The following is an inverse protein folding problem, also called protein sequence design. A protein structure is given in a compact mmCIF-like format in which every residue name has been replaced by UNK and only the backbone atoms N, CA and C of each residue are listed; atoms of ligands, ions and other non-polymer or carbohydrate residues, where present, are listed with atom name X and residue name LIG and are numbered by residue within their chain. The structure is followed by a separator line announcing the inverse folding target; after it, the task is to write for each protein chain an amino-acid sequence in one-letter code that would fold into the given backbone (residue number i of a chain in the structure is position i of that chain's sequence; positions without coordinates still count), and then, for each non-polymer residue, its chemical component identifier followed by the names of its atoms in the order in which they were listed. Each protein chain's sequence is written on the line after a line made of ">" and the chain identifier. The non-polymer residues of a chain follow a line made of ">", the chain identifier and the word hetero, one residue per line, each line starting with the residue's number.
data_IF_814560445089
#
_entry.id   IF_814560445089
#
_cell.length_a   1.000
_cell.length_b   1.000
_cell.length_c   1.000
_cell.angle_alpha   90.00
_cell.angle_beta   90.00
_cell.angle_gamma   90.00
#
_symmetry.space_group_name_H-M   'P 1'
#
loop_
_entity.id
_entity.type
_entity.pdbx_description
1 polymer ?
#
# COMPACT_ATOMS: atom_id res chain seq x y z
N UNK A 1 20.32 -7.58 -7.17
CA UNK A 1 19.45 -6.38 -6.27
C UNK A 1 19.72 -5.17 -6.29
N UNK A 2 18.93 -4.09 -6.67
CA UNK A 2 19.37 -2.80 -6.19
C UNK A 2 19.17 -1.98 -5.02
N UNK A 3 19.79 -1.09 -5.19
CA UNK A 3 19.18 -0.02 -3.79
C UNK A 3 18.56 1.16 -4.50
N UNK A 4 17.49 1.40 -3.65
CA UNK A 4 16.23 2.43 -4.64
C UNK A 4 15.57 3.38 -3.43
N UNK A 5 15.11 4.43 -3.31
CA UNK A 5 14.49 4.74 -2.42
C UNK A 5 12.93 4.99 -2.34
N UNK A 6 12.00 5.21 -0.86
CA UNK A 6 10.58 5.78 -1.87
C UNK A 6 10.74 7.18 -1.94
N UNK A 7 10.10 7.37 -2.68
CA UNK A 7 9.81 9.24 -3.29
C UNK A 7 8.10 9.25 -3.60
N UNK A 8 7.79 10.54 -3.13
CA UNK A 8 6.24 10.47 -2.76
C UNK A 8 5.63 11.45 -3.87
N UNK A 9 6.94 11.68 -4.68
CA UNK A 9 6.68 12.65 -5.62
C UNK A 9 6.90 14.35 -5.31
N UNK A 10 6.56 14.94 -6.45
CA UNK A 10 7.38 16.84 -6.30
C UNK A 10 6.87 17.34 -5.25
N UNK A 11 5.14 16.85 -5.59
CA UNK A 11 4.35 17.92 -4.75
C UNK A 11 4.10 17.41 -3.48
N UNK A 12 4.60 16.25 -3.16
CA UNK A 12 4.23 15.70 -1.42
C UNK A 12 6.00 15.20 -0.63
N UNK A 13 6.50 15.27 -1.69
CA UNK A 13 7.71 14.79 -1.09
C UNK A 13 8.67 16.45 -0.66
N UNK A 14 9.48 16.03 0.35
CA UNK A 14 10.46 17.39 0.92
C UNK A 14 11.60 17.39 0.17
N UNK A 15 12.09 15.74 -0.08
CA UNK A 15 13.11 14.96 -0.54
C UNK A 15 13.10 15.13 -2.09
N UNK A 16 14.33 15.90 -2.58
CA UNK A 16 14.35 16.45 -3.83
C UNK A 16 14.83 14.85 -4.56
N UNK A 17 14.93 14.47 -6.19
CA UNK A 17 15.46 13.40 -6.55
C UNK A 17 16.82 13.75 -7.10
N UNK A 18 17.06 15.23 -6.76
CA UNK A 18 18.05 15.33 -7.30
C UNK A 18 19.52 15.01 -5.77
N UNK A 19 18.59 15.41 -4.71
CA UNK A 19 19.31 14.50 -3.57
C UNK A 19 19.47 13.09 -3.05
N UNK A 20 18.27 12.52 -3.55
CA UNK A 20 17.95 11.03 -3.92
C UNK A 20 19.23 10.45 -4.54
N UNK A 21 19.76 10.99 -5.58
CA UNK A 21 20.65 10.92 -7.02
C UNK A 21 22.03 10.87 -6.26
N UNK A 22 22.47 11.73 -5.09
CA UNK A 22 23.35 12.10 -4.80
C UNK A 22 23.76 10.96 -3.79
N UNK A 23 23.18 9.77 -3.43
CA UNK A 23 23.32 8.86 -2.42
C UNK A 23 23.93 7.70 -3.12
N UNK A 24 24.99 6.92 -3.06
CA UNK A 24 26.11 6.11 -3.60
C UNK A 24 25.16 5.17 -3.37
N UNK A 25 25.53 4.36 -4.80
CA UNK A 25 24.76 3.08 -5.05
C UNK A 25 23.12 3.33 -5.33
N UNK A 26 22.47 3.96 -4.80
CA UNK A 26 21.12 4.49 -4.92
C UNK A 26 20.94 4.85 -6.29
N UNK A 27 20.12 4.17 -7.64
CA UNK A 27 19.90 4.28 -8.77
C UNK A 27 18.30 4.44 -9.09
N UNK A 28 17.60 4.45 -8.64
CA UNK A 28 15.87 4.19 -8.48
C UNK A 28 14.91 4.79 -7.61
N UNK A 29 14.22 4.95 -8.25
CA UNK A 29 12.97 5.07 -6.65
C UNK A 29 11.86 4.58 -7.11
N UNK A 30 11.01 3.77 -5.84
CA UNK A 30 9.65 3.23 -5.71
C UNK A 30 8.63 4.44 -5.78
N UNK A 31 7.81 4.79 -6.30
CA UNK A 31 6.59 5.52 -6.20
C UNK A 31 5.57 5.57 -6.44
N UNK A 32 4.32 6.24 -6.82
CA UNK A 32 3.35 6.12 -6.95
C UNK A 32 2.56 7.62 -7.40
N UNK A 33 1.22 7.61 -8.03
CA UNK A 33 0.21 8.43 -8.91
C UNK A 33 -0.55 9.03 -7.42
N UNK A 34 -0.09 9.85 -6.62
CA UNK A 34 -0.31 9.80 -5.33
C UNK A 34 -2.04 10.79 -5.10
N UNK A 35 -2.72 11.88 -6.50
CA UNK A 35 -3.27 12.29 -6.26
C UNK A 35 -4.29 11.63 -7.77
N UNK A 36 -4.45 9.87 -7.72
CA UNK A 36 -5.60 9.44 -7.69
C UNK A 36 -6.27 8.37 -6.91
N UNK A 37 -7.30 8.41 -7.03
CA UNK A 37 -8.43 7.44 -5.87
C UNK A 37 -8.26 6.27 -6.43
N UNK A 38 -8.56 5.31 -5.33
CA UNK A 38 -8.84 3.71 -5.52
C UNK A 38 -9.52 3.52 -6.27
N UNK A 39 -8.81 2.61 -7.28
CA UNK A 39 -10.35 2.07 -8.21
C UNK A 39 -10.17 2.69 -9.76
N UNK A 40 -9.75 4.07 -9.77
CA UNK A 40 -9.16 4.37 -10.86
C UNK A 40 -8.40 4.08 -11.65
N UNK A 41 -8.47 4.03 -13.08
CA UNK A 41 -7.61 3.70 -14.13
C UNK A 41 -6.43 4.65 -14.11
N UNK A 42 -4.94 4.48 -14.12
CA UNK A 42 -4.03 5.60 -14.29
C UNK A 42 -3.60 5.48 -15.67
N UNK A 43 -3.75 6.88 -16.06
CA UNK A 43 -3.65 6.50 -17.84
C UNK A 43 -1.95 6.64 -18.01
N UNK A 44 -1.63 6.22 -19.33
CA UNK A 44 -0.31 6.37 -19.88
C UNK A 44 0.56 7.18 -19.69
N UNK A 45 -0.41 8.28 -20.16
CA UNK A 45 0.25 9.61 -19.98
C UNK A 45 0.56 10.42 -19.12
N UNK A 46 -0.29 9.59 -17.44
CA UNK A 46 0.42 10.01 -16.10
C UNK A 46 1.33 9.18 -15.66
N UNK A 47 1.21 7.89 -15.78
CA UNK A 47 2.63 7.10 -15.74
C UNK A 47 3.73 7.47 -16.53
N UNK A 48 3.62 8.07 -18.04
CA UNK A 48 4.56 8.47 -18.41
C UNK A 48 5.42 10.03 -17.90
N UNK A 49 4.70 10.77 -17.69
CA UNK A 49 4.98 11.79 -17.28
C UNK A 49 5.64 11.40 -15.66
N UNK A 50 5.26 11.01 -14.51
CA UNK A 50 6.09 10.40 -13.40
C UNK A 50 7.65 9.80 -13.51
N UNK A 51 7.28 9.19 -14.67
CA UNK A 51 8.55 8.47 -15.18
C UNK A 51 9.51 9.29 -15.64
N UNK A 52 9.23 9.85 -16.81
CA UNK A 52 9.73 11.32 -17.38
C UNK A 52 10.37 12.18 -16.52
N UNK A 53 9.64 12.53 -15.04
CA UNK A 53 9.97 13.49 -14.46
C UNK A 53 11.47 12.58 -13.49
N UNK A 54 11.47 11.19 -13.23
CA UNK A 54 12.35 10.64 -12.62
C UNK A 54 13.69 10.48 -13.46
N UNK A 55 13.39 10.12 -14.36
CA UNK A 55 14.30 9.86 -15.45
C UNK A 55 15.27 11.53 -16.06
N UNK A 56 14.86 12.15 -16.05
CA UNK A 56 15.29 13.77 -16.38
C UNK A 56 16.57 14.01 -15.17
N UNK A 57 15.82 13.27 -13.81
CA UNK A 57 16.54 13.60 -12.81
C UNK A 57 18.25 12.15 -12.87
N UNK A 58 18.29 11.53 -13.80
CA UNK A 58 19.09 10.37 -14.04
C UNK A 58 18.99 9.07 -12.88
N UNK A 59 17.95 8.71 -12.52
CA UNK A 59 17.53 7.45 -11.68
C UNK A 59 16.57 7.27 -12.87
N UNK A 60 15.69 5.92 -11.97
CA UNK A 60 14.49 5.01 -12.92
C UNK A 60 13.58 4.96 -11.95
N UNK A 61 12.23 4.65 -12.36
CA UNK A 61 11.30 4.15 -11.30
C UNK A 61 11.22 2.70 -11.48
N UNK A 62 12.05 2.11 -9.90
CA UNK A 62 12.06 0.67 -9.99
C UNK A 62 10.85 -0.20 -9.59
N UNK A 63 9.68 0.43 -9.65
CA UNK A 63 8.44 -0.41 -8.88
C UNK A 63 7.50 1.12 -8.31
N UNK A 64 6.45 0.51 -8.49
CA UNK A 64 5.39 1.27 -7.54
C UNK A 64 4.81 1.07 -6.47
N UNK A 65 4.54 1.54 -5.60
CA UNK A 65 4.24 1.44 -4.02
C UNK A 65 3.27 2.25 -3.98
N UNK A 66 1.70 2.36 -3.86
CA UNK A 66 1.47 1.57 -4.33
C UNK A 66 0.21 1.67 -5.76
N UNK A 67 -0.14 0.74 -6.47
CA UNK A 67 -1.78 0.69 -6.79
C UNK A 67 -2.67 0.39 -5.78
N UNK A 68 -3.50 1.62 -5.22
CA UNK A 68 -4.44 0.66 -4.29
C UNK A 68 -5.56 -0.04 -4.69
N UNK A 69 -5.59 -1.07 -3.82
CA UNK A 69 -6.67 -1.66 -4.30
C UNK A 69 -8.26 -1.07 -3.84
N UNK A 70 -9.31 -1.62 -4.56
CA UNK A 70 -11.02 -0.68 -3.89
C UNK A 70 -11.44 -1.58 -2.98
N UNK A 71 -12.06 -1.39 -2.13
CA UNK A 71 -12.42 -1.97 -0.98
C UNK A 71 -13.25 -2.88 -1.23
N UNK A 72 -14.26 -2.41 -2.50
CA UNK A 72 -15.09 -3.42 -3.15
C UNK A 72 -14.75 -4.39 -3.57
N UNK A 73 -13.99 -4.63 -3.96
CA UNK A 73 -12.75 -6.35 -4.65
C UNK A 73 -12.40 -6.47 -3.23
N UNK A 74 -11.85 -6.04 -2.19
CA UNK A 74 -11.62 -6.60 -0.51
C UNK A 74 -12.90 -7.26 0.01
N UNK A 75 -13.69 -6.34 0.09
CA UNK A 75 -15.30 -7.05 0.12
C UNK A 75 -16.05 -7.90 -0.75
N UNK A 76 -15.51 -8.23 -1.46
CA UNK A 76 -16.23 -9.18 -2.59
C UNK A 76 -17.43 -9.43 -3.05
N UNK A 77 -18.37 -7.35 -3.40
CA UNK A 77 -19.39 -7.26 -3.84
C UNK A 77 -19.36 -7.34 -5.43
N UNK A 78 -20.39 -6.91 -5.79
CA UNK A 78 -20.62 -7.40 -7.25
C UNK A 78 -19.82 -6.18 -8.36
N UNK A 79 -19.63 -4.86 -7.86
CA UNK A 79 -19.22 -3.96 -8.22
C UNK A 79 -17.16 -3.83 -8.70
N UNK A 80 -16.94 -5.04 -7.43
CA UNK A 80 -15.81 -5.55 -7.71
C UNK A 80 -15.00 -5.62 -9.09
N UNK A 81 -15.82 -6.21 -10.01
CA UNK A 81 -15.97 -6.69 -11.35
C UNK A 81 -15.29 -5.31 -12.28
N UNK A 82 -15.71 -4.53 -11.71
CA UNK A 82 -15.58 -2.87 -12.60
C UNK A 82 -14.20 -2.93 -11.99
N UNK A 83 -13.99 -2.67 -10.62
CA UNK A 83 -12.58 -2.29 -10.14
C UNK A 83 -11.28 -3.50 -10.43
N UNK A 84 -11.77 -4.58 -10.49
CA UNK A 84 -10.80 -5.37 -11.54
C UNK A 84 -10.32 -5.18 -12.57
N UNK A 85 -11.56 -4.36 -13.55
CA UNK A 85 -11.04 -4.20 -15.34
C UNK A 85 -10.23 -3.14 -14.75
N UNK A 86 -10.55 -2.26 -14.22
CA UNK A 86 -9.63 -0.92 -13.88
C UNK A 86 -8.31 -0.87 -13.54
N UNK A 87 -8.17 -2.15 -12.77
CA UNK A 87 -6.76 -2.32 -12.28
C UNK A 87 -5.96 -3.10 -13.03
N UNK A 88 -6.62 -4.01 -14.19
CA UNK A 88 -5.85 -4.65 -15.13
C UNK A 88 -5.10 -3.64 -15.88
N UNK A 89 -6.42 -2.77 -16.28
CA UNK A 89 -5.85 -1.75 -17.46
C UNK A 89 -4.32 -0.35 -16.98
N UNK A 90 -4.85 -0.23 -15.66
CA UNK A 90 -3.77 0.33 -14.80
C UNK A 90 -2.35 -0.59 -14.87
N UNK A 91 -2.46 -2.02 -14.88
CA UNK A 91 -1.27 -2.82 -14.71
C UNK A 91 -0.85 -2.79 -16.09
N UNK A 92 -1.41 -3.37 -17.03
CA UNK A 92 -1.37 -2.98 -18.90
C UNK A 92 -0.61 -1.74 -19.19
N UNK A 93 -0.88 -0.21 -18.52
CA UNK A 93 -0.35 0.57 -18.45
C UNK A 93 0.72 0.98 -18.39
N UNK A 94 1.42 0.11 -17.03
CA UNK A 94 2.66 0.31 -16.12
C UNK A 94 3.36 -0.44 -17.08
N UNK A 95 3.00 -1.78 -17.52
CA UNK A 95 3.50 -2.62 -18.79
C UNK A 95 3.96 -1.97 -19.53
N UNK A 96 3.66 -1.36 -20.24
CA UNK A 96 3.72 -0.87 -21.77
C UNK A 96 4.61 0.86 -21.35
N UNK A 97 4.86 1.17 -20.12
CA UNK A 97 6.00 1.98 -19.47
C UNK A 97 6.86 1.86 -18.95
N UNK A 98 7.55 0.37 -19.36
CA UNK A 98 8.31 -0.87 -18.65
C UNK A 98 8.84 -0.38 -17.11
N UNK A 99 7.38 -1.11 -16.09
CA UNK A 99 7.34 -0.68 -14.80
C UNK A 99 6.53 -2.14 -14.66
N UNK A 100 7.68 -3.04 -13.89
CA UNK A 100 7.36 -4.39 -13.70
C UNK A 100 7.16 -4.65 -12.24
N UNK A 101 7.03 -3.87 -11.04
CA UNK A 101 7.64 -4.28 -9.88
C UNK A 101 6.24 -3.21 -9.58
N UNK A 102 4.95 -4.17 -8.76
CA UNK A 102 4.17 -3.09 -7.90
C UNK A 102 3.81 -3.96 -6.69
N UNK A 103 3.91 -2.81 -6.06
CA UNK A 103 3.16 -3.50 -4.21
C UNK A 103 1.95 -2.57 -4.36
N UNK A 104 1.58 -3.60 -3.44
CA UNK A 104 0.31 -3.09 -2.86
C UNK A 104 -0.50 -4.06 -1.19
N UNK A 105 -1.26 -3.60 -1.50
CA UNK A 105 -1.68 -4.07 -0.08
C UNK A 105 -3.13 -4.52 0.10
N UNK A 106 -3.94 -5.25 0.87
CA UNK A 106 -5.25 -5.91 0.87
C UNK A 106 -5.64 -5.49 2.58
N UNK A 107 -5.45 -4.60 2.91
CA UNK A 107 -5.77 -3.99 4.36
C UNK A 107 -7.26 -3.72 4.51
N UNK A 108 -8.25 -3.83 5.09
CA UNK A 108 -9.34 -3.34 4.91
C UNK A 108 -9.49 -1.76 5.84
N UNK A 109 -10.09 -1.02 4.86
CA UNK A 109 -10.43 0.41 5.23
C UNK A 109 -9.34 1.48 5.97
N UNK A 110 -8.19 1.07 6.92
CA UNK A 110 -7.09 1.63 7.08
C UNK A 110 -6.47 0.86 6.61
N UNK A 111 -4.92 1.32 6.03
CA UNK A 111 -3.70 0.80 5.08
C UNK A 111 -3.43 0.79 6.79
N UNK A 112 -1.57 1.21 6.73
CA UNK A 112 -1.02 1.13 8.27
C UNK A 112 -1.67 2.09 9.15
N UNK A 113 -1.50 1.53 10.24
CA UNK A 113 -1.86 2.64 11.20
C UNK A 113 -1.06 2.87 12.92
N UNK A 114 -1.47 4.17 12.97
CA UNK A 114 0.22 4.25 13.82
C UNK A 114 -0.64 5.66 14.64
N UNK A 115 -0.71 5.84 16.24
CA UNK A 115 -1.17 6.78 17.32
C UNK A 115 -0.12 8.28 17.11
N UNK A 116 1.12 7.91 16.91
CA UNK A 116 2.38 8.77 17.03
C UNK A 116 2.85 9.38 16.05
N UNK A 117 2.79 10.02 14.93
CA UNK A 117 3.04 10.22 13.62
C UNK A 117 5.25 10.97 14.15
N UNK A 118 5.45 11.38 15.11
CA UNK A 118 6.27 12.61 15.59
C UNK A 118 7.20 12.21 16.91
N UNK A 119 6.68 10.58 17.50
CA UNK A 119 7.30 10.71 18.81
C UNK A 119 8.98 10.97 18.70
N UNK A 120 9.23 11.70 19.58
CA UNK A 120 10.42 12.32 20.25
C UNK A 120 11.11 11.14 20.67
N UNK A 121 12.39 10.81 20.34
CA UNK A 121 13.94 9.94 20.68
C UNK A 121 14.30 10.42 21.67
N UNK A 122 15.40 10.22 22.35
CA UNK A 122 16.16 10.72 23.02
C UNK A 122 17.42 11.27 22.40
N UNK A 123 17.97 10.56 21.15
CA UNK A 123 18.77 11.35 20.47
C UNK A 123 18.42 12.57 19.64
N UNK A 124 17.12 13.08 19.79
CA UNK A 124 16.69 14.59 18.94
C UNK A 124 15.27 13.79 17.79
N UNK A 125 15.84 13.06 17.55
CA UNK A 125 15.14 12.39 16.24
C UNK A 125 13.46 11.78 16.15
N UNK A 126 12.81 12.05 15.31
CA UNK A 126 11.34 11.68 15.73
C UNK A 126 11.19 10.22 14.74
N UNK A 127 10.21 9.70 15.26
CA UNK A 127 9.61 8.09 14.45
C UNK A 127 8.42 7.73 14.20
N UNK A 128 7.79 7.03 13.91
CA UNK A 128 6.62 7.13 13.81
C UNK A 128 5.92 5.97 15.05
N UNK A 129 4.92 5.82 16.07
CA UNK A 129 4.73 4.86 17.24
C UNK A 129 3.00 4.24 16.91
N UNK A 130 3.11 3.11 17.62
CA UNK A 130 2.05 2.50 17.85
C UNK A 130 1.42 1.94 19.33
N UNK A 131 0.45 2.59 19.89
CA UNK A 131 0.27 1.95 21.27
C UNK A 131 -1.29 1.66 20.68
N UNK A 132 -1.21 0.32 21.60
CA UNK A 132 -2.53 -0.71 21.46
C UNK A 132 -3.30 0.17 22.34
N UNK A 133 -3.53 0.25 23.46
CA UNK A 133 -4.30 1.06 24.72
C UNK A 133 -4.64 2.40 24.20
N UNK A 134 -3.74 3.07 23.21
CA UNK A 134 -4.44 4.49 22.52
C UNK A 134 -5.57 3.86 21.30
N UNK A 135 -5.21 2.85 21.11
CA UNK A 135 -6.11 2.20 19.42
C UNK A 135 -7.12 2.15 20.37
N UNK A 136 -7.52 0.78 21.58
CA UNK A 136 -8.51 0.47 21.69
C UNK A 136 -9.31 1.51 22.24
N UNK A 137 -8.86 2.66 23.05
CA UNK A 137 -9.11 4.08 23.64
C UNK A 137 -9.91 4.65 22.15
N UNK A 138 -10.01 4.49 21.37
CA UNK A 138 -10.16 5.35 19.93
C UNK A 138 -11.66 4.77 19.52
N UNK A 139 -12.90 6.12 18.99
CA UNK A 139 -13.87 5.35 18.55
C UNK A 139 -13.65 5.76 17.25
N UNK A 140 -13.63 4.77 16.21
CA UNK A 140 -13.26 5.01 14.59
C UNK A 140 -14.20 5.66 14.35
N UNK A 141 -15.23 5.90 14.55
CA UNK A 141 -16.19 7.16 13.90
C UNK A 141 -15.66 8.73 14.49
N UNK A 142 -14.89 8.26 15.52
CA UNK A 142 -14.32 9.95 16.13
C UNK A 142 -13.12 10.02 15.51
N UNK A 143 -12.42 8.95 15.28
CA UNK A 143 -11.05 8.99 14.83
C UNK A 143 -10.38 10.60 13.97
N UNK A 144 -11.13 10.90 12.96
CA UNK A 144 -10.75 11.97 12.17
C UNK A 144 -10.62 13.40 12.50
N UNK A 145 -11.13 13.73 13.43
CA UNK A 145 -10.94 14.61 14.45
C UNK A 145 -9.82 15.31 14.83
N UNK A 146 -9.57 13.64 15.82
CA UNK A 146 -8.26 13.80 16.81
C UNK A 146 -7.11 13.96 15.47
N UNK A 147 -7.25 13.09 14.61
CA UNK A 147 -5.81 12.55 13.77
C UNK A 147 -5.59 13.73 12.82
N UNK A 148 -6.10 14.36 12.39
CA UNK A 148 -6.57 15.18 10.75
C UNK A 148 -5.81 16.48 11.14
N UNK A 149 -5.99 17.04 12.63
CA UNK A 149 -4.80 18.14 13.15
C UNK A 149 -3.15 17.85 13.64
N UNK A 150 -2.73 16.64 13.47
CA UNK A 150 -1.70 15.93 14.00
C UNK A 150 -0.25 15.95 12.77
N UNK A 151 -1.07 15.46 11.38
CA UNK A 151 -0.19 15.07 10.18
C UNK A 151 0.72 16.06 9.63
N UNK A 152 0.66 17.22 10.15
CA UNK A 152 1.48 18.10 9.45
C UNK A 152 1.76 18.11 8.56
N UNK A 153 0.51 18.65 7.33
CA UNK A 153 0.38 18.15 6.13
C UNK A 153 0.43 17.26 5.51
N UNK A 154 0.68 16.20 5.92
CA UNK A 154 1.07 14.79 5.12
C UNK A 154 -0.30 14.31 5.69
N UNK A 155 -0.71 13.62 4.23
CA UNK A 155 -1.94 12.64 4.24
C UNK A 155 -1.43 10.88 4.26
N UNK A 156 -2.32 9.97 5.26
CA UNK A 156 -1.60 8.44 4.85
C UNK A 156 -2.14 8.05 4.02
N UNK A 157 -1.74 6.95 3.17
CA UNK A 157 -2.01 6.15 2.12
C UNK A 157 -3.48 5.54 3.37
N UNK A 158 -5.14 5.10 3.15
CA UNK A 158 -5.96 5.02 3.39
C UNK A 158 -6.73 6.18 4.77
N UNK A 159 -6.23 7.39 4.66
CA UNK A 159 -6.42 7.87 5.66
C UNK A 159 -6.63 9.80 4.98
N UNK A 160 -7.11 9.58 3.56
CA UNK A 160 -7.35 10.63 2.97
C UNK A 160 -9.07 11.16 3.18
N UNK A 161 -9.40 12.39 3.32
CA UNK A 161 -9.70 13.09 3.89
C UNK A 161 -11.45 12.90 3.58
N UNK A 162 -11.63 12.95 2.38
CA UNK A 162 -12.60 12.02 1.05
C UNK A 162 -13.01 10.45 1.71
N UNK A 163 -12.39 9.91 2.25
CA UNK A 163 -12.48 8.40 2.61
C UNK A 163 -12.85 8.03 3.90
N UNK A 164 -12.36 9.39 4.71
CA UNK A 164 -12.60 9.27 5.98
C UNK A 164 -13.98 9.85 6.17
N UNK A 165 -14.39 10.86 5.14
CA UNK A 165 -16.14 11.03 5.36
C UNK A 165 -16.94 9.94 5.42
N UNK A 166 -16.58 9.13 4.60
CA UNK A 166 -17.35 7.71 3.97
C UNK A 166 -17.05 6.77 5.03
N UNK A 167 -16.33 6.70 6.66
CA UNK A 167 -15.58 5.65 7.12
C UNK A 167 -16.69 4.80 7.49
N UNK A 168 -18.04 5.21 8.08
CA UNK A 168 -19.10 4.52 8.74
C UNK A 168 -19.76 3.76 7.35
N UNK A 169 -19.62 3.98 6.48
CA UNK A 169 -20.27 3.04 5.08
C UNK A 169 -18.70 1.78 4.69
N UNK A 170 -17.89 2.44 4.55
CA UNK A 170 -16.91 1.53 5.20
C UNK A 170 -16.99 0.32 5.74
N UNK A 171 -17.18 0.79 6.88
CA UNK A 171 -17.35 -0.58 8.18
C UNK A 171 -18.27 -1.27 7.85
N UNK A 172 -19.55 -0.11 7.24
CA UNK A 172 -20.84 -1.06 7.01
C UNK A 172 -20.40 -2.29 5.50
N UNK A 173 -19.67 -2.06 4.99
CA UNK A 173 -19.14 -2.68 3.74
C UNK A 173 -18.51 -4.03 3.77
N UNK A 174 -17.85 -4.10 5.50
CA UNK A 174 -17.10 -5.32 5.85
C UNK A 174 -17.79 -5.78 7.23
N UNK A 175 -18.51 -5.54 7.35
CA UNK A 175 -19.51 -6.37 8.43
C UNK A 175 -19.51 -7.51 8.50
N UNK A 176 -19.81 -8.50 6.79
CA UNK A 176 -19.63 -9.75 6.92
C UNK A 176 -18.94 -10.11 6.78
N UNK A 177 -17.35 -9.65 6.67
CA UNK A 177 -16.10 -9.86 5.83
C UNK A 177 -15.10 -10.30 6.89
N UNK A 178 -15.38 -11.39 6.81
CA UNK A 178 -14.21 -12.12 8.08
C UNK A 178 -12.21 -12.56 7.81
N UNK A 179 -11.76 -13.01 8.41
CA UNK A 179 -10.63 -13.00 7.62
C UNK A 179 -10.61 -14.37 6.53
N UNK A 180 -10.87 -15.40 6.21
CA UNK A 180 -11.35 -16.09 5.13
C UNK A 180 -11.91 -15.57 4.44
N UNK A 181 -13.33 -14.67 4.02
CA UNK A 181 -13.56 -14.08 3.16
C UNK A 181 -13.00 -13.37 2.56
N UNK A 182 -12.11 -12.25 3.20
CA UNK A 182 -10.93 -11.50 3.04
C UNK A 182 -10.27 -11.86 1.97
N UNK A 183 -9.59 -13.35 2.49
CA UNK A 183 -8.25 -13.86 2.51
C UNK A 183 -8.95 -14.63 0.69
N UNK A 184 -9.87 -15.11 0.61
CA UNK A 184 -10.73 -15.41 -0.74
C UNK A 184 -10.94 -14.58 -1.76
N UNK A 185 -11.09 -13.48 -1.45
CA UNK A 185 -11.72 -12.35 -2.39
C UNK A 185 -10.20 -11.73 -2.74
N UNK A 186 -8.87 -11.50 -1.61
CA UNK A 186 -7.71 -11.79 -2.10
C UNK A 186 -7.19 -12.65 -3.09
N UNK A 187 -7.32 -14.10 -3.40
CA UNK A 187 -7.12 -14.90 -4.33
C UNK A 187 -7.79 -14.68 -5.42
N UNK A 188 -8.87 -14.55 -4.98
CA UNK A 188 -10.60 -14.51 -6.62
C UNK A 188 -9.24 -13.06 -7.40
N UNK A 189 -8.69 -12.33 -6.83
CA UNK A 189 -8.44 -10.81 -7.44
C UNK A 189 -6.82 -11.15 -7.93
N UNK A 190 -6.07 -11.64 -7.20
CA UNK A 190 -5.09 -12.00 -7.64
C UNK A 190 -5.21 -13.15 -8.87
N UNK A 191 -5.91 -13.87 -8.88
CA UNK A 191 -5.88 -14.81 -10.38
C UNK A 191 -6.82 -14.08 -11.65
N UNK A 192 -7.49 -13.16 -11.26
CA UNK A 192 -8.61 -11.94 -12.01
C UNK A 192 -7.28 -11.51 -12.75
N UNK A 193 -5.78 -10.84 -12.42
CA UNK A 193 -5.12 -10.08 -12.79
C UNK A 193 -3.94 -10.88 -13.10
N UNK A 194 -4.01 -11.87 -12.53
CA UNK A 194 -2.69 -12.96 -13.36
C UNK A 194 -2.40 -13.00 -15.22
N UNK A 195 -3.86 -12.87 -16.02
CA UNK A 195 -3.13 -13.11 -17.44
C UNK A 195 -2.55 -11.32 -18.29
N UNK A 196 -2.92 -10.56 -17.07
CA UNK A 196 -1.96 -8.64 -17.69
C UNK A 196 -0.86 -9.37 -16.96
N UNK A 197 -0.36 -9.65 -15.53
CA UNK A 197 0.78 -9.84 -15.24
C UNK A 197 1.45 -10.79 -15.50
N UNK A 198 1.56 -11.71 -15.95
CA UNK A 198 2.03 -13.09 -17.17
C UNK A 198 2.31 -11.95 -18.46
N UNK A 199 1.32 -11.18 -19.21
CA UNK A 199 1.52 -10.79 -20.43
C UNK A 199 2.70 -9.71 -20.18
N UNK A 200 2.63 -9.13 -19.30
CA UNK A 200 3.83 -7.82 -19.03
C UNK A 200 4.71 -8.30 -18.05
N UNK A 201 4.87 -9.39 -17.98
CA UNK A 201 6.02 -9.36 -16.84
C UNK A 201 6.03 -8.69 -15.32
N UNK A 202 4.64 -8.67 -14.93
CA UNK A 202 4.39 -7.79 -13.40
C UNK A 202 4.53 -8.66 -12.54
N UNK A 203 5.53 -7.98 -11.58
CA UNK A 203 5.37 -8.84 -10.04
C UNK A 203 4.78 -8.44 -9.19
N UNK A 204 3.29 -8.69 -8.72
CA UNK A 204 2.99 -8.21 -7.98
C UNK A 204 3.26 -8.69 -6.26
N UNK A 205 3.91 -7.64 -5.49
CA UNK A 205 4.36 -7.50 -4.14
C UNK A 205 3.49 -7.11 -3.11
N UNK A 206 2.50 -8.34 -1.98
CA UNK A 206 1.83 -7.86 -1.38
C UNK A 206 2.71 -7.18 -0.14
N UNK A 207 2.32 -6.02 0.54
CA UNK A 207 2.39 -5.71 1.77
C UNK A 207 1.90 -6.34 2.64
N UNK A 208 2.83 -6.80 3.57
CA UNK A 208 1.92 -7.34 5.24
C UNK A 208 1.26 -6.74 5.85
N UNK A 209 0.14 -6.67 6.63
CA UNK A 209 -0.73 -5.94 7.26
C UNK A 209 0.30 -5.51 8.71
N UNK A 210 0.05 -4.22 8.66
CA UNK A 210 0.36 -3.06 9.73
C UNK A 210 -0.57 -2.23 10.76
N UNK A 211 -0.74 -2.49 11.94
CA UNK A 211 -0.63 -3.63 11.95
C UNK A 211 -0.72 -5.37 11.99
N UNK A 212 -0.04 -6.42 12.50
CA UNK A 212 -0.25 -7.68 11.79
C UNK A 212 -1.26 -8.74 12.80
N UNK A 213 -2.26 -7.44 13.46
CA UNK A 213 -3.47 -8.18 14.27
C UNK A 213 -4.78 -7.54 13.77
N UNK A 214 -6.15 -7.88 13.74
CA UNK A 214 -7.13 -6.96 13.97
C UNK A 214 -7.33 -5.77 14.71
N UNK A 215 -7.26 -4.71 13.80
CA UNK A 215 -8.16 -3.41 14.40
C UNK A 215 -9.39 -2.85 14.42
N UNK A 216 -9.58 -2.41 15.43
CA UNK A 216 -11.45 -1.71 15.03
C UNK A 216 -12.32 -2.43 14.74
N UNK A 217 -12.39 -4.75 14.74
CA UNK A 217 -13.21 -4.93 14.48
C UNK A 217 -12.71 -5.91 13.04
N UNK A 218 -11.51 -4.79 12.53
CA UNK A 218 -11.48 -5.67 11.08
C UNK A 218 -10.81 -6.48 10.62
N UNK A 219 -10.82 -7.42 10.06
CA UNK A 219 -9.46 -8.46 9.98
C UNK A 219 -8.09 -7.79 9.59
N UNK A 220 -7.64 -8.63 9.45
CA UNK A 220 -5.97 -9.17 9.12
C UNK A 220 -5.43 -10.30 8.57
N UNK A 221 -4.95 -10.64 7.60
CA UNK A 221 -4.55 -11.54 6.20
C UNK A 221 -3.31 -11.83 6.40
N UNK A 222 -2.47 -10.73 6.26
CA UNK A 222 -1.24 -11.07 5.94
C UNK A 222 -0.10 -10.95 7.02
N UNK A 223 -0.18 -11.89 8.60
CA UNK A 223 0.20 -11.13 9.67
C UNK A 223 1.01 -11.72 9.84
N UNK A 224 1.95 -13.05 9.18
CA UNK A 224 3.51 -13.62 9.16
C UNK A 224 3.20 -14.51 8.60
N UNK A 225 4.25 -15.44 8.95
CA UNK A 225 4.65 -16.45 8.14
C UNK A 225 3.65 -17.39 7.81
N UNK A 226 2.88 -18.05 8.29
CA UNK A 226 2.06 -19.08 7.91
C UNK A 226 1.18 -18.40 7.07
N UNK A 227 0.21 -17.26 7.24
CA UNK A 227 -0.48 -16.43 5.75
C UNK A 227 -0.09 -16.11 5.20
N UNK A 228 1.64 -15.54 4.53
CA UNK A 228 2.58 -15.40 3.51
C UNK A 228 2.69 -17.04 2.83
N UNK A 229 3.02 -18.37 3.66
CA UNK A 229 2.95 -19.40 2.87
C UNK A 229 1.35 -20.01 2.41
N UNK A 230 0.31 -19.91 3.20
CA UNK A 230 -0.86 -19.61 2.47
C UNK A 230 -1.09 -19.09 0.96
N UNK A 231 -0.83 -17.51 0.99
CA UNK A 231 -1.18 -17.11 -0.29
C UNK A 231 0.24 -17.66 -1.30
N UNK A 232 1.39 -17.93 -1.33
CA UNK A 232 1.99 -18.14 -2.27
C UNK A 232 1.52 -19.82 -2.41
N UNK A 233 1.02 -20.40 -1.99
CA UNK A 233 0.58 -21.61 -2.30
C UNK A 233 -0.75 -21.63 -3.05
N UNK A 234 -1.47 -20.69 -2.39
CA UNK A 234 -3.19 -20.74 -3.07
C UNK A 234 -2.71 -20.22 -4.50
N UNK A 235 -2.21 -19.29 -4.36
CA UNK A 235 -1.44 -18.75 -6.09
C UNK A 235 -0.26 -18.75 -6.23
N UNK A 236 0.30 -19.89 -6.78
CA UNK A 236 1.55 -20.60 -7.03
C UNK A 236 2.06 -20.12 -8.37
N UNK A 237 2.20 -18.60 -8.85
CA UNK A 237 2.80 -18.50 -10.15
C UNK A 237 3.51 -17.00 -9.57
N UNK A 238 4.38 -17.06 -10.38
CA UNK A 238 5.57 -15.95 -10.39
C UNK A 238 5.56 -15.29 -10.60
N UNK A 239 4.21 -14.13 -10.61
CA UNK A 239 3.87 -12.91 -10.48
C UNK A 239 3.65 -12.37 -9.13
N UNK A 240 3.06 -13.42 -8.46
CA UNK A 240 2.38 -13.34 -7.22
C UNK A 240 3.57 -13.56 -5.78
N UNK A 241 4.20 -12.50 -4.97
CA UNK A 241 5.37 -12.23 -4.27
C UNK A 241 4.97 -11.32 -2.81
N UNK A 242 5.55 -10.94 -1.94
CA UNK A 242 5.86 -10.64 -1.04
C UNK A 242 6.65 -9.21 -1.34
N UNK A 243 6.48 -8.19 -0.33
CA UNK A 243 7.14 -6.93 -0.11
C UNK A 243 7.72 -6.80 1.65
N UNK A 244 8.53 -7.90 1.83
CA UNK A 244 8.63 -8.32 3.30
C UNK A 244 9.54 -7.11 4.23
N UNK A 245 8.34 -6.80 5.21
CA UNK A 245 9.08 -5.50 5.83
C UNK A 245 9.99 -6.03 6.86
N UNK A 246 11.09 -6.29 7.03
CA UNK A 246 12.16 -7.08 7.89
C UNK A 246 11.68 -6.61 9.31
N UNK A 247 11.51 -5.11 9.68
CA UNK A 247 11.10 -4.92 11.09
C UNK A 247 9.69 -5.31 11.96
N UNK A 248 8.98 -5.16 10.90
CA UNK A 248 7.85 -5.68 11.31
C UNK A 248 7.25 -7.33 11.34
N UNK A 249 7.56 -8.20 10.24
CA UNK A 249 7.78 -9.19 10.09
C UNK A 249 8.19 -10.23 10.03
N UNK A 250 10.08 -9.91 10.16
CA UNK A 250 10.93 -11.10 9.83
C UNK A 250 11.40 -10.67 11.64
N UNK A 251 10.47 -10.83 13.03
CA UNK A 251 10.66 -10.20 14.36
C UNK A 251 12.41 -11.36 14.78
N UNK A 252 13.05 -10.09 14.37
CA UNK A 252 14.40 -9.81 15.33
C UNK A 252 13.77 -10.01 16.64
N UNK A 253 13.82 -10.52 18.13
CA UNK A 253 13.52 -10.24 18.99
C UNK A 253 14.00 -8.87 19.25
N UNK A 254 13.18 -7.82 19.28
CA UNK A 254 13.46 -6.12 19.80
C UNK A 254 14.08 -6.77 21.33
N UNK A 255 15.23 -6.89 21.61
CA UNK A 255 15.62 -7.18 22.95
C UNK A 255 15.00 -5.20 23.98
N UNK A 256 14.08 -5.69 24.89
CA UNK A 256 13.60 -4.09 25.61
C UNK A 256 14.81 -3.78 26.18
#
# INVERSE_FOLDING_TARGET
>A
MEMTLRWYGSKFDTVTLEQIRQIPGVKGVITTLYDTQPGEVWSRERIKAMKDEVEAAGLHVSGIESVNVHDAIKTGVPEREQYIDNYIETLENLGKEDIHLVCYNFMPVFDWTRTELARKRPDGSTVLAYNQDAVDALDPEKMFDSIAGDANGSIMPGWEPERMAHVKELFEMYRDVDAEKLFDNLVYFLEAIGPVCEKYDIKMGIHPDDPAWPIFGLPRIMTGKDSVTRLLDAVDKPYNGITPVSYTHLTLPTTS
#
